data_IF_166972648917
#
_entry.id   IF_166972648917
#
_cell.length_a   1.000
_cell.length_b   1.000
_cell.length_c   1.000
_cell.angle_alpha   90.00
_cell.angle_beta   90.00
_cell.angle_gamma   90.00
#
_symmetry.space_group_name_H-M   'P 1'
#
loop_
_entity.id
_entity.type
_entity.pdbx_description
1 polymer ?
#
# COMPACT_ATOMS: atom_id res chain seq x y z
N UNK A 1 1.89 -1.17 -9.47
CA UNK A 1 0.88 -1.63 -9.37
C UNK A 1 0.17 -2.52 -10.67
N UNK A 2 1.32 -2.90 -11.95
CA UNK A 2 1.30 -3.70 -12.58
C UNK A 2 1.18 -5.48 -12.02
N UNK A 3 1.61 -5.52 -11.11
CA UNK A 3 1.77 -6.71 -10.55
C UNK A 3 0.37 -7.03 -9.99
N UNK A 4 -0.18 -6.23 -9.45
CA UNK A 4 -1.38 -6.39 -8.59
C UNK A 4 -2.32 -6.62 -9.46
N UNK A 5 -2.52 -6.21 -11.09
CA UNK A 5 -3.44 -6.17 -11.70
C UNK A 5 -3.13 -7.74 -12.23
N UNK A 6 -1.71 -8.10 -12.49
CA UNK A 6 -1.63 -9.54 -13.19
C UNK A 6 -1.95 -10.84 -11.92
N UNK A 7 -1.79 -10.22 -10.55
CA UNK A 7 -1.59 -11.14 -9.28
C UNK A 7 -2.49 -11.65 -8.84
N UNK A 8 -3.66 -10.37 -8.50
CA UNK A 8 -4.98 -10.18 -7.61
C UNK A 8 -5.74 -9.66 -8.77
N UNK A 9 -5.89 -9.92 -10.25
CA UNK A 9 -7.03 -8.84 -11.20
C UNK A 9 -7.48 -7.79 -10.73
N UNK A 10 -6.85 -7.33 -9.73
CA UNK A 10 -7.47 -5.84 -9.47
C UNK A 10 -6.11 -4.86 -9.18
N UNK A 11 -6.51 -3.52 -9.82
CA UNK A 11 -5.68 -2.72 -9.32
C UNK A 11 -6.30 -1.62 -8.82
N UNK A 12 -5.57 -1.06 -7.96
CA UNK A 12 -6.23 -0.02 -7.05
C UNK A 12 -5.35 1.41 -6.55
N UNK A 13 -5.47 2.49 -7.01
CA UNK A 13 -4.58 3.43 -7.19
C UNK A 13 -5.59 4.92 -5.99
N UNK A 14 -4.70 4.97 -5.00
CA UNK A 14 -5.45 6.71 -4.29
C UNK A 14 -4.89 7.47 -4.83
N UNK A 15 -5.90 8.43 -5.33
CA UNK A 15 -5.67 9.62 -5.79
C UNK A 15 -6.50 10.58 -4.99
N UNK A 16 -5.44 11.74 -4.45
CA UNK A 16 -6.02 12.94 -3.35
C UNK A 16 -5.26 13.96 -3.61
N UNK A 17 -5.52 14.77 -3.01
CA UNK A 17 -4.44 16.28 -2.93
C UNK A 17 -4.18 16.52 -1.28
N UNK A 18 -2.57 16.05 -1.75
CA UNK A 18 -1.29 16.21 -0.42
C UNK A 18 -0.69 17.44 -0.23
N UNK A 19 -0.90 18.41 0.82
CA UNK A 19 -0.77 19.58 1.53
C UNK A 19 0.47 18.85 2.50
N UNK A 20 1.90 19.31 2.91
CA UNK A 20 3.22 19.23 3.33
C UNK A 20 3.43 20.41 3.90
N UNK A 21 2.96 21.08 4.86
CA UNK A 21 3.61 22.03 5.24
C UNK A 21 4.82 21.60 6.47
N UNK A 22 6.11 21.72 6.34
CA UNK A 22 6.92 21.72 7.45
C UNK A 22 7.64 22.78 7.72
N UNK A 23 7.58 22.73 9.34
CA UNK A 23 8.39 23.64 9.85
C UNK A 23 9.78 23.56 10.33
N UNK A 24 9.99 24.91 10.06
CA UNK A 24 11.59 24.86 10.09
C UNK A 24 12.52 25.61 11.20
N UNK A 25 13.60 25.46 12.30
CA UNK A 25 13.69 25.94 12.91
C UNK A 25 14.52 27.37 12.40
N UNK A 26 14.09 28.13 11.94
CA UNK A 26 15.06 29.17 11.23
C UNK A 26 15.93 30.50 12.05
N UNK A 27 16.86 30.92 12.50
CA UNK A 27 17.76 32.12 12.66
C UNK A 27 17.19 33.23 11.93
N UNK A 28 16.47 34.23 12.52
CA UNK A 28 15.92 35.24 11.64
C UNK A 28 16.38 36.55 12.84
N UNK A 29 16.93 37.68 11.59
CA UNK A 29 17.04 38.95 12.08
C UNK A 29 16.18 39.44 12.20
N UNK A 30 16.16 40.64 12.70
CA UNK A 30 15.18 41.83 13.01
C UNK A 30 14.68 42.30 11.61
N UNK A 31 15.39 42.41 10.55
CA UNK A 31 14.71 42.74 9.09
C UNK A 31 14.33 41.37 8.25
N UNK A 32 14.77 40.47 8.54
CA UNK A 32 13.92 39.48 8.37
C UNK A 32 12.51 38.99 8.52
N UNK A 33 12.09 39.62 10.19
CA UNK A 33 11.35 39.26 10.65
C UNK A 33 10.12 40.45 9.92
N UNK A 34 11.42 41.74 10.52
CA UNK A 34 10.15 43.04 9.56
C UNK A 34 9.54 42.41 8.56
N UNK A 35 9.90 41.83 7.32
CA UNK A 35 9.35 40.99 6.16
C UNK A 35 8.20 40.20 6.49
N UNK A 36 8.08 39.45 7.19
CA UNK A 36 7.46 38.41 7.60
C UNK A 36 6.23 39.09 8.62
N UNK A 37 6.29 39.99 9.60
CA UNK A 37 5.81 40.06 10.70
C UNK A 37 6.14 41.55 10.85
N UNK A 38 5.77 43.02 10.21
CA UNK A 38 6.41 43.93 10.61
C UNK A 38 6.09 44.61 11.89
N UNK A 39 4.80 44.24 12.20
CA UNK A 39 3.95 45.18 13.61
C UNK A 39 4.84 43.90 15.05
N UNK A 40 6.00 42.93 14.56
CA UNK A 40 6.06 42.48 15.78
C UNK A 40 7.50 43.26 15.77
N UNK A 41 8.38 43.39 14.27
CA UNK A 41 9.32 44.99 14.90
C UNK A 41 9.00 46.07 15.48
N UNK A 42 7.97 46.83 14.96
CA UNK A 42 7.61 48.10 15.95
C UNK A 42 7.06 47.96 16.91
N UNK A 43 6.67 47.50 17.67
CA UNK A 43 6.16 46.97 19.32
C UNK A 43 7.74 46.49 19.64
N UNK A 44 8.95 46.08 18.97
CA UNK A 44 10.14 45.64 19.70
C UNK A 44 11.02 46.57 19.66
N UNK A 45 10.18 48.00 18.63
CA UNK A 45 11.30 49.49 18.65
C UNK A 45 10.38 50.23 19.65
N UNK A 46 9.12 49.95 19.87
CA UNK A 46 7.65 50.83 20.84
C UNK A 46 8.63 50.78 21.93
N UNK A 47 8.63 49.37 22.63
CA UNK A 47 8.99 49.34 23.93
C UNK A 47 8.18 48.60 24.99
N UNK A 48 7.13 48.45 24.13
CA UNK A 48 5.56 48.02 25.04
C UNK A 48 5.79 46.34 25.61
N UNK A 49 4.38 46.11 26.25
CA UNK A 49 4.23 45.18 27.17
C UNK A 49 5.30 43.63 26.41
N UNK A 50 5.91 42.87 27.20
CA UNK A 50 6.71 41.83 26.87
C UNK A 50 5.56 41.21 26.47
N UNK A 51 4.31 40.49 27.47
CA UNK A 51 3.42 39.74 27.18
C UNK A 51 2.62 39.85 26.01
N UNK A 52 2.00 41.05 25.30
CA UNK A 52 1.47 41.53 23.69
C UNK A 52 2.55 40.68 22.77
N UNK A 53 4.10 41.44 22.71
CA UNK A 53 4.71 40.70 21.92
C UNK A 53 4.85 39.15 21.95
N UNK A 54 4.37 38.72 23.51
CA UNK A 54 4.35 36.71 23.35
C UNK A 54 2.93 36.73 22.88
N UNK A 55 2.21 37.35 22.47
CA UNK A 55 1.05 36.82 22.11
C UNK A 55 0.92 37.23 20.72
N UNK A 56 1.40 38.31 20.19
CA UNK A 56 1.66 38.38 18.34
C UNK A 56 2.88 37.34 18.10
N UNK A 57 3.61 36.81 18.53
CA UNK A 57 4.61 35.92 18.02
C UNK A 57 4.12 34.57 18.48
N UNK A 58 3.21 34.15 19.03
CA UNK A 58 2.33 33.12 19.11
C UNK A 58 1.03 33.38 17.77
N UNK A 59 1.03 34.26 17.28
CA UNK A 59 -0.44 34.20 16.48
C UNK A 59 0.55 34.26 15.32
N UNK A 60 1.52 35.25 14.66
CA UNK A 60 2.11 35.06 13.55
C UNK A 60 3.16 34.08 12.98
N UNK A 61 3.55 33.03 14.14
CA UNK A 61 4.80 32.45 14.02
C UNK A 61 3.70 30.41 14.81
N UNK A 62 3.38 29.87 13.71
CA UNK A 62 2.32 28.66 13.96
C UNK A 62 3.38 27.71 14.94
N UNK A 63 2.70 27.47 16.19
CA UNK A 63 4.31 26.10 16.83
C UNK A 63 4.81 26.73 17.83
N UNK A 64 4.80 28.25 17.82
CA UNK A 64 5.75 28.99 19.13
C UNK A 64 4.64 29.09 20.30
N UNK A 65 5.09 28.08 21.29
CA UNK A 65 4.38 28.77 22.94
C UNK A 65 4.95 29.71 23.34
N UNK A 66 4.57 29.87 24.00
CA UNK A 66 4.62 31.00 25.29
C UNK A 66 6.00 31.16 26.00
N UNK A 67 6.71 30.25 26.26
CA UNK A 67 8.12 29.55 26.42
C UNK A 67 8.73 29.73 25.55
N UNK A 68 8.93 29.69 24.76
CA UNK A 68 9.65 29.45 23.01
C UNK A 68 9.48 31.39 22.83
N UNK A 69 8.24 31.56 22.66
CA UNK A 69 8.28 33.34 22.74
C UNK A 69 9.13 33.93 23.41
N UNK A 70 8.40 34.13 24.79
CA UNK A 70 9.37 34.36 25.62
C UNK A 70 11.23 34.98 25.37
N UNK A 71 11.79 33.22 25.08
CA UNK A 71 13.00 33.05 24.69
C UNK A 71 13.47 33.87 23.52
N UNK A 72 12.60 33.43 22.34
CA UNK A 72 13.10 34.37 21.24
C UNK A 72 13.14 35.73 21.40
N UNK A 73 12.04 36.39 22.34
CA UNK A 73 11.85 37.84 22.40
C UNK A 73 13.27 38.59 23.27
N UNK A 74 13.64 37.62 24.21
CA UNK A 74 15.16 38.20 24.85
C UNK A 74 16.38 37.67 24.34
N UNK A 75 16.23 37.05 23.17
CA UNK A 75 17.18 36.84 22.26
C UNK A 75 17.34 37.50 20.93
N UNK A 76 15.87 37.94 20.42
CA UNK A 76 16.29 39.25 19.82
C UNK A 76 16.80 40.59 20.40
N UNK A 77 15.88 40.82 21.88
CA UNK A 77 16.79 42.24 22.26
C UNK A 77 18.27 42.34 22.68
N UNK A 78 18.67 40.79 22.66
CA UNK A 78 20.26 41.08 23.53
C UNK A 78 21.03 40.49 22.27
N UNK A 79 20.70 39.96 21.15
CA UNK A 79 21.73 39.39 19.61
C UNK A 79 21.26 39.98 18.36
N UNK A 80 19.64 40.45 18.40
CA UNK A 80 19.56 40.88 17.31
C UNK A 80 19.04 39.62 16.68
N UNK A 81 18.99 38.52 16.78
CA UNK A 81 18.35 37.26 16.08
C UNK A 81 17.99 36.14 17.16
N UNK A 82 16.74 35.78 16.48
CA UNK A 82 16.22 34.77 17.38
C UNK A 82 16.04 33.06 16.59
N UNK A 83 15.56 32.51 16.90
CA UNK A 83 15.51 31.00 16.65
C UNK A 83 13.85 31.06 16.40
N UNK A 84 13.20 30.89 15.39
CA UNK A 84 11.86 30.76 15.27
C UNK A 84 11.37 30.12 14.03
N UNK A 85 10.25 29.16 14.51
CA UNK A 85 10.00 28.15 13.64
C UNK A 85 9.27 29.12 12.37
N UNK A 86 9.55 28.54 10.84
CA UNK A 86 9.21 28.89 9.78
C UNK A 86 8.28 27.44 9.34
N UNK A 87 7.19 27.73 8.73
CA UNK A 87 6.65 27.14 7.68
C UNK A 87 7.04 27.26 6.65
N UNK A 88 7.07 26.45 5.67
CA UNK A 88 7.41 26.39 4.46
C UNK A 88 6.62 25.07 3.85
N UNK A 89 5.81 25.89 2.91
CA UNK A 89 5.13 24.91 1.95
C UNK A 89 6.07 24.08 1.06
N UNK A 90 5.86 22.22 1.36
CA UNK A 90 7.15 21.70 0.80
C UNK A 90 6.22 21.03 -0.42
N UNK A 91 5.36 20.58 -0.19
CA UNK A 91 4.48 19.89 -1.40
C UNK A 91 2.86 20.22 -1.23
N UNK A 92 2.09 20.55 -2.55
CA UNK A 92 1.08 21.40 -2.46
C UNK A 92 0.59 20.69 -4.12
N UNK A 93 0.35 19.36 -3.99
CA UNK A 93 0.21 18.68 -5.61
C UNK A 93 -0.70 17.62 -5.19
N UNK A 94 -1.27 17.13 -6.14
CA UNK A 94 -2.17 15.70 -6.73
C UNK A 94 -1.04 14.83 -6.06
N UNK A 95 -1.63 13.59 -5.48
CA UNK A 95 -0.85 12.49 -4.35
C UNK A 95 -1.45 11.51 -5.10
N UNK A 96 -0.25 10.39 -5.71
CA UNK A 96 -1.08 9.37 -6.47
C UNK A 96 -0.08 7.77 -5.01
N UNK A 97 -1.17 7.12 -4.58
CA UNK A 97 -0.69 6.20 -3.73
C UNK A 97 -1.29 4.74 -5.20
N UNK A 98 -0.68 3.61 -5.37
CA UNK A 98 -0.81 2.40 -5.33
C UNK A 98 -1.11 1.53 -4.52
N UNK A 99 -2.10 1.21 -3.77
CA UNK A 99 -2.62 0.72 -2.81
C UNK A 99 -2.74 -1.37 -3.32
N UNK A 100 -2.37 -1.55 -1.65
CA UNK A 100 -2.71 -3.17 -1.87
C UNK A 100 -4.23 -3.66 -1.97
N UNK A 101 -4.94 -4.18 -2.74
CA UNK A 101 -6.43 -4.61 -3.17
C UNK A 101 -6.83 -5.75 -2.05
N UNK A 102 -6.05 -6.41 -0.94
CA UNK A 102 -6.32 -7.05 -0.05
C UNK A 102 -5.45 -6.82 1.37
N UNK A 103 -5.25 -5.54 1.36
CA UNK A 103 -4.21 -5.27 2.77
C UNK A 103 -4.52 -3.59 3.06
N UNK A 104 -4.52 -2.88 2.35
CA UNK A 104 -4.98 -1.53 2.30
C UNK A 104 -6.12 -0.66 2.14
N UNK A 105 -7.17 -1.00 1.04
CA UNK A 105 -7.99 -0.29 1.01
C UNK A 105 -9.28 -1.74 0.32
N UNK A 106 -10.09 -1.38 1.09
CA UNK A 106 -11.78 -2.43 1.11
C UNK A 106 -12.61 -1.85 1.35
N UNK A 107 -13.88 -2.33 -0.12
CA UNK A 107 -14.97 -2.03 -0.12
C UNK A 107 -15.70 -3.38 0.14
N UNK A 108 -17.25 -3.02 0.15
CA UNK A 108 -17.92 -3.83 0.58
C UNK A 108 -18.04 -5.15 -0.60
N UNK A 109 -18.18 -6.56 -0.06
CA UNK A 109 -17.99 -7.86 -1.28
C UNK A 109 -19.11 -7.59 -1.92
N UNK A 110 -20.33 -6.78 -1.87
CA UNK A 110 -21.45 -7.33 -2.47
C UNK A 110 -21.23 -5.85 -3.86
N UNK A 111 -20.57 -5.15 -3.76
CA UNK A 111 -19.98 -3.99 -4.71
C UNK A 111 -19.92 -4.22 -6.01
N UNK A 112 -20.17 -3.64 -7.17
CA UNK A 112 -20.00 -3.93 -8.27
C UNK A 112 -19.35 -2.79 -8.76
N UNK A 113 -19.67 -1.31 -8.42
CA UNK A 113 -18.81 -0.43 -8.96
C UNK A 113 -18.95 0.60 -7.83
N UNK A 114 -16.86 0.38 -7.78
CA UNK A 114 -16.39 1.29 -6.52
C UNK A 114 -17.08 2.36 -6.28
N UNK A 115 -17.33 3.44 -7.04
CA UNK A 115 -17.64 4.81 -7.20
C UNK A 115 -19.43 4.54 -6.55
N UNK A 116 -19.99 3.47 -6.62
CA UNK A 116 -21.60 3.35 -5.93
C UNK A 116 -21.84 2.54 -4.88
N UNK A 117 -20.29 2.20 -3.96
CA UNK A 117 -20.32 1.64 -2.68
C UNK A 117 -21.12 3.09 -1.76
N UNK A 118 -21.79 2.31 -1.12
CA UNK A 118 -22.01 3.42 -0.19
C UNK A 118 -21.03 3.30 1.67
N UNK A 119 -20.10 2.85 0.91
CA UNK A 119 -18.62 3.01 1.92
C UNK A 119 -17.33 2.66 1.52
N UNK A 120 -16.10 2.69 1.97
CA UNK A 120 -15.01 2.44 1.53
C UNK A 120 -14.17 2.50 2.78
N UNK A 121 -12.78 1.76 2.98
CA UNK A 121 -12.05 2.02 4.27
C UNK A 121 -10.96 1.93 3.22
N UNK A 122 -9.77 2.74 4.28
CA UNK A 122 -8.27 3.25 3.73
C UNK A 122 -7.69 3.05 4.67
N UNK A 123 -6.80 1.83 4.84
CA UNK A 123 -5.96 1.16 5.91
C UNK A 123 -4.36 1.76 5.85
N UNK A 124 -3.81 2.64 6.54
CA UNK A 124 -2.36 3.30 6.44
C UNK A 124 -2.02 3.08 8.03
N UNK A 125 -0.85 3.42 8.10
CA UNK A 125 0.37 3.06 9.00
C UNK A 125 1.18 4.42 9.27
N UNK A 126 0.87 4.93 10.30
CA UNK A 126 1.56 6.13 11.09
C UNK A 126 2.52 5.92 11.83
N UNK A 127 3.61 6.40 12.02
CA UNK A 127 4.24 7.08 13.86
C UNK A 127 3.98 7.59 14.51
N UNK A 128 4.30 7.64 15.68
CA UNK A 128 3.64 8.35 16.86
C UNK A 128 3.95 9.63 16.59
N UNK A 129 4.83 10.10 15.99
CA UNK A 129 5.77 11.53 15.71
C UNK A 129 4.86 12.15 14.16
N UNK A 130 4.48 11.18 13.39
CA UNK A 130 3.39 11.69 12.18
C UNK A 130 2.09 12.09 12.94
N UNK A 131 1.21 11.02 13.72
CA UNK A 131 0.29 10.90 14.01
C UNK A 131 -0.16 12.82 15.23
N UNK A 132 1.36 12.92 16.07
CA UNK A 132 1.02 14.63 16.53
C UNK A 132 1.80 15.13 15.26
N UNK A 133 2.20 14.79 14.68
CA UNK A 133 2.16 16.42 13.54
C UNK A 133 0.53 16.31 12.97
N UNK A 134 -0.27 15.60 12.48
CA UNK A 134 -1.73 15.44 11.90
C UNK A 134 -2.31 16.40 13.21
N UNK A 135 -2.29 16.35 14.21
CA UNK A 135 -3.26 17.09 14.92
C UNK A 135 -2.76 18.41 14.60
N UNK A 136 -1.39 19.01 14.15
CA UNK A 136 -1.52 20.42 13.84
C UNK A 136 -1.84 20.92 12.65
N UNK A 137 -1.00 19.87 11.81
CA UNK A 137 -1.56 20.03 10.25
C UNK A 137 -2.75 20.02 9.49
N UNK A 138 -3.35 18.91 10.22
CA UNK A 138 -4.63 18.54 9.40
C UNK A 138 -5.68 18.62 10.41
N UNK A 139 -5.77 19.18 11.63
CA UNK A 139 -6.70 19.60 13.02
C UNK A 139 -7.35 18.05 13.24
N UNK A 140 -6.64 17.02 13.09
CA UNK A 140 -7.21 16.07 14.20
C UNK A 140 -6.87 16.29 15.96
N UNK A 141 -7.90 15.40 16.05
CA UNK A 141 -8.17 15.39 17.65
C UNK A 141 -7.11 14.91 18.62
N UNK A 142 -6.90 15.50 19.26
CA UNK A 142 -5.62 15.78 20.41
C UNK A 142 -5.85 14.66 21.09
N UNK A 143 -6.98 14.66 21.87
CA UNK A 143 -7.23 13.64 22.87
C UNK A 143 -7.02 12.48 22.00
N UNK A 144 -7.79 12.28 21.18
CA UNK A 144 -7.48 10.91 20.34
C UNK A 144 -6.15 10.45 20.12
N UNK A 145 -5.62 11.34 19.70
CA UNK A 145 -4.14 11.21 19.00
C UNK A 145 -3.42 10.63 20.37
N UNK A 146 -3.57 11.55 21.40
CA UNK A 146 -3.00 11.02 22.64
C UNK A 146 -2.77 9.76 23.37
N UNK A 147 -4.39 9.56 23.32
CA UNK A 147 -4.54 7.95 23.77
C UNK A 147 -4.35 6.98 23.04
N UNK A 148 -4.56 7.36 21.96
CA UNK A 148 -3.69 5.84 20.45
C UNK A 148 -2.14 5.58 21.07
N UNK A 149 -1.46 6.30 20.97
CA UNK A 149 -0.22 6.58 20.77
C UNK A 149 0.42 6.44 22.38
N UNK A 150 -0.62 6.34 23.48
CA UNK A 150 -0.23 5.90 24.64
C UNK A 150 -0.45 4.00 24.61
N UNK A 151 -1.69 4.00 24.31
CA UNK A 151 -2.24 2.32 24.64
C UNK A 151 -2.34 1.60 23.32
N UNK A 152 -2.35 2.20 22.05
CA UNK A 152 -2.35 0.94 20.76
C UNK A 152 -0.51 1.35 20.00
N UNK A 153 -0.07 1.55 20.29
CA UNK A 153 1.57 1.52 19.95
C UNK A 153 1.92 0.42 19.60
N UNK A 154 1.91 -0.15 18.66
CA UNK A 154 2.88 -1.88 18.18
C UNK A 154 1.67 -3.00 18.79
N UNK A 155 0.31 -2.71 18.56
CA UNK A 155 -0.52 -3.44 18.75
C UNK A 155 -1.17 -4.46 17.68
N UNK A 156 -1.09 -3.47 16.64
CA UNK A 156 -2.21 -3.65 15.27
C UNK A 156 -2.03 -4.31 13.55
N UNK A 157 -0.18 -4.67 13.54
CA UNK A 157 0.09 -5.80 12.82
C UNK A 157 -0.34 -6.99 13.08
N UNK A 158 -1.40 -7.15 12.23
CA UNK A 158 -2.12 -8.50 12.05
C UNK A 158 -1.46 -9.70 11.45
N UNK A 159 -1.61 -10.75 11.90
CA UNK A 159 -0.60 -11.94 11.93
C UNK A 159 -0.52 -11.99 9.97
N UNK A 160 -1.32 -11.68 9.84
CA UNK A 160 -1.64 -11.62 7.99
C UNK A 160 -0.34 -11.04 7.46
N UNK A 161 -0.37 -9.83 7.56
CA UNK A 161 0.25 -8.71 6.96
C UNK A 161 1.88 -9.36 7.31
N UNK A 162 2.27 -9.58 8.67
CA UNK A 162 3.56 -10.37 9.20
C UNK A 162 3.92 -11.09 8.27
N UNK A 163 3.03 -12.53 8.26
CA UNK A 163 3.12 -13.39 7.15
C UNK A 163 3.13 -13.13 5.60
N UNK A 164 2.33 -11.86 4.96
CA UNK A 164 3.07 -11.30 3.79
C UNK A 164 3.86 -10.46 3.21
N UNK A 165 4.50 -10.03 4.46
CA UNK A 165 5.59 -8.91 4.29
C UNK A 165 7.04 -9.81 4.50
N UNK A 166 6.74 -10.82 5.62
CA UNK A 166 7.57 -11.81 5.49
C UNK A 166 8.40 -12.87 4.54
N UNK A 167 7.29 -12.80 3.77
CA UNK A 167 7.52 -13.31 2.02
C UNK A 167 8.10 -12.73 1.13
N UNK A 168 8.29 -11.15 1.09
CA UNK A 168 8.72 -10.13 0.56
C UNK A 168 9.56 -9.92 1.46
N UNK A 169 10.10 -9.95 2.20
CA UNK A 169 11.49 -9.59 2.70
C UNK A 169 12.33 -10.77 2.67
N UNK A 170 13.58 -10.70 2.39
CA UNK A 170 14.57 -11.90 2.27
C UNK A 170 15.09 -11.38 3.63
N UNK A 171 15.44 -10.35 4.41
CA UNK A 171 16.09 -9.87 5.69
C UNK A 171 14.68 -9.63 7.00
N UNK A 172 14.97 -10.51 7.31
CA UNK A 172 14.06 -10.98 8.91
C UNK A 172 14.17 -9.85 9.97
N UNK A 173 15.34 -9.54 9.54
CA UNK A 173 15.86 -8.86 11.00
C UNK A 173 15.35 -7.64 11.14
N UNK A 174 15.30 -6.60 10.45
CA UNK A 174 15.45 -5.17 10.28
C UNK A 174 13.94 -4.45 10.48
N UNK A 175 13.05 -5.25 10.04
CA UNK A 175 11.64 -4.63 9.45
C UNK A 175 10.70 -4.72 10.91
N UNK A 176 10.96 -6.25 12.11
CA UNK A 176 10.56 -6.10 13.27
C UNK A 176 10.64 -5.01 14.45
N UNK A 177 11.82 -3.88 13.97
CA UNK A 177 11.43 -3.29 15.19
C UNK A 177 10.74 -2.05 14.58
N UNK A 178 10.89 -1.46 13.05
CA UNK A 178 10.16 -0.79 12.84
C UNK A 178 8.42 -1.02 13.09
N UNK A 179 8.12 -1.92 12.72
CA UNK A 179 6.80 -2.63 12.65
C UNK A 179 5.93 -2.44 14.32
N UNK A 180 6.68 -2.37 14.98
CA UNK A 180 6.44 -2.28 16.53
C UNK A 180 6.04 -1.03 16.99
N UNK A 181 6.33 -0.03 15.98
CA UNK A 181 6.57 1.65 16.20
C UNK A 181 5.44 2.07 15.48
N UNK A 182 4.67 1.34 14.65
CA UNK A 182 4.09 1.89 13.38
C UNK A 182 1.81 1.46 14.63
N UNK A 183 1.78 2.65 14.43
CA UNK A 183 -0.13 2.78 14.60
C UNK A 183 -0.90 2.73 13.43
N UNK A 184 -1.66 1.85 13.23
CA UNK A 184 -2.74 1.57 12.10
C UNK A 184 -4.00 2.88 12.58
N UNK A 185 -4.37 3.48 11.07
CA UNK A 185 -5.16 4.20 11.42
C UNK A 185 -6.09 3.96 9.83
N UNK A 186 -7.32 3.89 10.19
CA UNK A 186 -8.36 3.52 9.31
C UNK A 186 -8.93 5.30 8.46
N UNK A 187 -8.99 5.21 7.35
CA UNK A 187 -10.35 6.49 6.57
C UNK A 187 -11.11 5.67 6.15
N UNK A 188 -12.23 6.06 6.60
CA UNK A 188 -13.90 5.52 6.55
C UNK A 188 -14.14 7.21 5.30
N UNK A 189 -14.13 6.09 4.07
CA UNK A 189 -15.19 7.18 3.30
C UNK A 189 -16.39 6.78 2.98
N UNK A 190 -17.64 7.55 3.01
CA UNK A 190 -19.04 7.22 3.16
C UNK A 190 -19.27 8.27 2.45
N UNK A 191 -20.75 8.11 1.64
CA UNK A 191 -21.81 8.90 0.72
C UNK A 191 -22.59 8.86 2.08
N UNK A 192 -23.01 10.15 2.35
CA UNK A 192 -23.98 10.64 3.17
C UNK A 192 -24.90 11.43 2.59
N UNK A 193 -25.81 11.91 3.71
CA UNK A 193 -27.28 12.93 2.61
C UNK A 193 -27.17 13.74 4.23
N UNK A 194 -26.67 15.05 3.60
CA UNK A 194 -26.84 15.94 5.14
C UNK A 194 -28.52 16.08 5.42
N UNK A 195 -28.70 15.96 6.50
CA UNK A 195 -30.17 16.17 6.73
C UNK A 195 -30.74 17.54 6.76
N UNK A 196 -30.10 18.55 6.47
CA UNK A 196 -30.52 20.22 7.00
C UNK A 196 -31.09 20.15 5.00
N UNK A 197 -30.05 20.16 4.08
CA UNK A 197 -30.21 20.87 2.70
C UNK A 197 -30.24 19.42 1.99
N UNK A 198 -30.10 18.22 2.04
CA UNK A 198 -30.97 16.90 1.48
C UNK A 198 -29.33 16.79 0.23
N UNK A 199 -28.44 17.79 0.49
CA UNK A 199 -27.24 17.04 -0.32
C UNK A 199 -26.16 16.06 -0.39
N UNK A 200 -26.12 15.08 -1.37
CA UNK A 200 -25.22 13.93 -1.34
C UNK A 200 -23.63 14.73 -0.94
N UNK A 201 -22.99 14.33 -0.24
CA UNK A 201 -22.00 14.33 0.07
C UNK A 201 -20.62 12.89 0.48
N UNK A 202 -19.21 13.21 0.15
CA UNK A 202 -18.61 12.20 1.07
C UNK A 202 -18.04 13.01 1.79
N UNK A 203 -18.27 12.27 2.54
CA UNK A 203 -17.18 12.47 4.04
C UNK A 203 -16.20 11.26 4.92
N UNK A 204 -15.23 12.14 4.94
CA UNK A 204 -14.17 11.28 5.96
C UNK A 204 -14.24 11.15 7.46
N UNK A 205 -14.03 9.94 7.52
CA UNK A 205 -14.22 9.80 9.20
C UNK A 205 -12.39 9.33 9.53
N UNK A 206 -11.89 9.31 10.17
CA UNK A 206 -10.37 8.99 10.51
C UNK A 206 -10.62 8.38 12.29
N UNK A 207 -10.48 7.23 11.93
CA UNK A 207 -10.56 6.50 13.06
C UNK A 207 -9.48 5.24 13.74
N UNK A 208 -9.51 4.27 14.70
CA UNK A 208 -8.59 3.29 14.76
C UNK A 208 -9.27 2.42 15.07
N UNK A 209 -9.39 1.27 14.32
CA UNK A 209 -10.24 -0.18 14.22
C UNK A 209 -10.54 -1.00 15.54
N UNK A 210 -9.92 -0.59 16.55
CA UNK A 210 -10.41 -1.00 17.58
C UNK A 210 -10.65 -0.49 18.96
N UNK A 211 -10.33 1.12 18.68
CA UNK A 211 -11.02 2.30 19.41
C UNK A 211 -12.50 2.77 19.06
N UNK A 212 -13.37 2.98 20.00
CA UNK A 212 -15.15 3.39 19.91
C UNK A 212 -15.19 4.69 20.73
N UNK A 213 -14.10 4.96 21.02
CA UNK A 213 -14.13 6.48 22.04
C UNK A 213 -14.63 5.93 23.60
N UNK A 214 -14.18 6.50 24.57
CA UNK A 214 -14.32 6.58 26.11
C UNK A 214 -14.92 8.07 26.59
N UNK A 215 -14.72 8.45 27.65
CA UNK A 215 -14.71 9.24 28.28
C UNK A 215 -13.54 10.25 28.35
N UNK A 216 -12.72 9.62 28.25
CA UNK A 216 -11.15 10.69 27.87
C UNK A 216 -11.00 11.04 26.82
N UNK A 217 -11.36 10.43 25.49
CA UNK A 217 -11.12 10.38 23.82
C UNK A 217 -12.37 10.20 22.99
N UNK A 218 -12.55 10.96 22.12
CA UNK A 218 -13.79 10.73 20.74
C UNK A 218 -13.22 9.45 20.26
N UNK A 219 -14.23 8.79 19.69
CA UNK A 219 -14.13 7.33 19.13
C UNK A 219 -13.35 7.94 17.35
N UNK A 220 -13.06 9.10 17.24
CA UNK A 220 -12.16 9.57 15.66
C UNK A 220 -11.53 10.19 15.88
N UNK A 221 -10.53 10.54 15.28
CA UNK A 221 -9.64 11.80 14.77
C UNK A 221 -9.87 13.20 14.53
N UNK A 222 -11.22 12.67 13.28
CA UNK A 222 -11.95 13.31 12.25
C UNK A 222 -13.16 13.16 11.62
N UNK A 223 -13.95 14.10 11.28
CA UNK A 223 -14.87 13.70 10.88
C UNK A 223 -15.06 15.20 9.95
N UNK A 224 -15.25 14.68 8.45
CA UNK A 224 -15.42 15.94 7.64
C UNK A 224 -15.95 15.83 6.30
N UNK A 225 -16.48 17.12 5.41
CA UNK A 225 -17.17 16.49 4.94
C UNK A 225 -15.86 16.96 3.58
N UNK A 226 -15.37 15.97 2.63
CA UNK A 226 -14.55 16.14 1.46
C UNK A 226 -15.36 16.95 0.62
N UNK A 227 -14.67 18.47 0.75
CA UNK A 227 -15.29 19.46 -0.36
C UNK A 227 -14.64 19.55 -1.81
N UNK A 228 -15.42 19.07 -2.45
CA UNK A 228 -15.02 19.16 -3.84
C UNK A 228 -14.71 17.71 -4.58
N UNK A 229 -14.59 16.60 -3.71
CA UNK A 229 -15.19 15.62 -4.40
C UNK A 229 -16.47 15.12 -5.04
N UNK A 230 -16.71 14.33 -5.88
CA UNK A 230 -17.46 13.93 -6.53
C UNK A 230 -17.75 12.53 -6.05
N UNK A 231 -16.28 12.00 -6.64
CA UNK A 231 -16.33 10.76 -6.38
C UNK A 231 -15.52 10.28 -5.62
N UNK A 232 -15.08 8.83 -4.89
CA UNK A 232 -14.35 8.40 -3.72
C UNK A 232 -12.84 8.62 -4.45
N UNK A 233 -12.21 9.12 -3.52
CA UNK A 233 -10.43 9.05 -4.38
C UNK A 233 -9.77 7.98 -4.43
N UNK A 234 -10.00 7.15 -5.23
CA UNK A 234 -9.30 6.08 -5.78
C UNK A 234 -10.18 5.33 -7.18
N UNK A 235 -9.08 4.98 -7.81
CA UNK A 235 -9.16 4.54 -8.91
C UNK A 235 -9.08 2.70 -8.96
N UNK A 236 -10.31 2.11 -9.23
CA UNK A 236 -9.76 0.75 -9.10
C UNK A 236 -10.42 -0.08 -10.29
N UNK A 237 -9.43 -0.42 -11.05
CA UNK A 237 -9.67 -1.50 -12.35
C UNK A 237 -9.54 -2.92 -12.32
N UNK A 238 -10.40 -3.42 -12.94
CA UNK A 238 -10.41 -4.56 -12.96
C UNK A 238 -9.81 -5.68 -14.10
N UNK A 239 -9.10 -6.82 -14.23
CA UNK A 239 -8.84 -7.61 -15.37
C UNK A 239 -9.77 -8.11 -15.73
N UNK A 240 -10.99 -8.32 -15.14
CA UNK A 240 -12.17 -9.09 -15.87
C UNK A 240 -13.03 -8.71 -15.76
N UNK A 241 -14.27 -8.50 -16.55
CA UNK A 241 -15.22 -7.45 -16.70
C UNK A 241 -16.54 -8.55 -16.42
N UNK A 242 -16.05 -9.93 -16.79
CA UNK A 242 -17.30 -10.93 -16.39
C UNK A 242 -17.97 -10.92 -15.07
N UNK A 243 -17.03 -10.64 -14.02
CA UNK A 243 -17.48 -10.75 -12.57
C UNK A 243 -18.11 -9.57 -11.91
N UNK A 244 -19.28 -10.22 -11.60
CA UNK A 244 -20.61 -9.35 -10.66
C UNK A 244 -20.04 -8.53 -9.51
N UNK A 245 -18.97 -9.63 -9.26
CA UNK A 245 -18.24 -8.71 -8.14
C UNK A 245 -17.42 -8.11 -8.38
N UNK A 246 -16.72 -7.15 -7.30
CA UNK A 246 -15.32 -6.06 -7.37
C UNK A 246 -14.20 -7.23 -7.10
N UNK A 247 -13.96 -8.08 -6.54
CA UNK A 247 -13.58 -8.77 -5.70
C UNK A 247 -13.33 -10.60 -6.50
N UNK A 248 -14.53 -10.34 -7.28
CA UNK A 248 -14.65 -12.07 -8.41
C UNK A 248 -13.84 -11.86 -9.24
N UNK A 249 -12.19 -11.98 -9.43
CA UNK A 249 -11.75 -11.68 -10.62
C UNK A 249 -11.08 -12.64 -10.76
N UNK A 250 -10.58 -13.31 -12.29
CA UNK A 250 -10.17 -14.23 -12.75
C UNK A 250 -8.49 -13.65 -13.09
N UNK A 251 -7.83 -14.09 -12.27
CA UNK A 251 -6.22 -13.41 -11.81
C UNK A 251 -5.22 -14.93 -13.47
N UNK A 252 -4.73 -14.34 -13.32
CA UNK A 252 -3.51 -15.00 -14.33
C UNK A 252 -3.45 -16.47 -13.76
N UNK A 253 -2.82 -16.14 -12.09
CA UNK A 253 -2.41 -17.90 -11.47
C UNK A 253 -3.57 -18.59 -11.47
N UNK A 254 -5.04 -18.10 -11.61
CA UNK A 254 -6.16 -18.73 -11.87
C UNK A 254 -5.86 -19.70 -12.72
N UNK A 255 -5.98 -19.14 -14.21
CA UNK A 255 -6.14 -19.37 -15.32
C UNK A 255 -4.69 -20.80 -15.40
N UNK A 256 -3.99 -20.09 -15.07
CA UNK A 256 -2.81 -21.85 -15.03
C UNK A 256 -2.56 -22.65 -13.88
N UNK A 257 -3.72 -22.08 -12.81
CA UNK A 257 -3.27 -23.60 -12.27
C UNK A 257 -3.36 -24.77 -12.00
N UNK A 258 -4.48 -24.88 -13.07
CA UNK A 258 -4.91 -26.29 -14.14
C UNK A 258 -3.42 -26.57 -15.00
N UNK A 259 -2.78 -26.24 -15.85
CA UNK A 259 -2.02 -26.31 -16.49
C UNK A 259 -0.59 -26.87 -15.47
N UNK A 260 -0.84 -25.75 -14.56
CA UNK A 260 0.67 -26.27 -13.44
C UNK A 260 0.53 -27.19 -12.65
N UNK A 261 -0.62 -28.02 -12.18
CA UNK A 261 -1.34 -28.66 -11.65
C UNK A 261 -0.89 -29.92 -12.81
N UNK A 262 -0.98 -30.29 -14.27
CA UNK A 262 -0.79 -31.04 -14.91
C UNK A 262 0.52 -31.58 -14.81
N UNK A 263 1.16 -30.17 -15.13
CA UNK A 263 2.95 -30.20 -15.22
C UNK A 263 3.69 -31.09 -14.01
N UNK A 264 3.08 -30.50 -12.81
CA UNK A 264 3.40 -31.30 -11.66
C UNK A 264 3.02 -33.10 -11.63
N UNK A 265 2.07 -33.20 -12.27
CA UNK A 265 2.20 -34.62 -11.64
C UNK A 265 2.87 -35.37 -13.08
N UNK A 266 3.06 -34.91 -14.18
CA UNK A 266 3.43 -35.14 -15.08
C UNK A 266 5.39 -35.34 -14.83
N UNK A 267 5.91 -34.24 -13.71
CA UNK A 267 7.23 -34.33 -13.42
C UNK A 267 7.15 -35.15 -12.06
N UNK A 268 6.04 -35.32 -11.23
CA UNK A 268 6.04 -36.27 -10.19
C UNK A 268 6.31 -37.59 -10.55
N UNK A 269 5.17 -38.00 -11.39
CA UNK A 269 5.56 -39.20 -12.10
C UNK A 269 6.36 -40.11 -12.68
N UNK A 270 7.17 -38.94 -13.56
CA UNK A 270 8.24 -39.08 -14.43
C UNK A 270 9.41 -39.15 -13.16
N UNK A 271 9.29 -39.00 -11.96
CA UNK A 271 10.35 -38.77 -10.96
C UNK A 271 10.08 -40.19 -9.69
N UNK A 272 8.90 -40.58 -9.59
CA UNK A 272 8.97 -41.92 -9.13
C UNK A 272 8.91 -43.05 -10.16
N UNK A 273 8.55 -42.95 -11.44
CA UNK A 273 9.15 -43.74 -12.47
C UNK A 273 10.81 -43.85 -12.42
N UNK A 274 11.56 -43.32 -12.57
CA UNK A 274 12.86 -43.02 -12.43
C UNK A 274 13.23 -43.44 -11.20
N UNK A 275 12.84 -43.20 -10.07
CA UNK A 275 13.23 -43.76 -8.61
C UNK A 275 12.76 -45.46 -8.97
N UNK A 276 11.75 -46.22 -9.06
CA UNK A 276 11.87 -47.11 -9.13
C UNK A 276 12.00 -48.05 -10.32
N UNK A 277 13.14 -47.20 -11.31
CA UNK A 277 13.96 -48.13 -12.16
C UNK A 277 14.62 -48.02 -11.67
N UNK A 278 15.84 -47.31 -10.84
CA UNK A 278 16.62 -47.15 -10.69
C UNK A 278 16.74 -48.07 -9.04
N UNK A 279 15.62 -47.91 -8.38
CA UNK A 279 15.99 -48.93 -7.12
C UNK A 279 14.27 -49.79 -6.81
N UNK A 280 14.08 -50.70 -8.30
CA UNK A 280 12.98 -51.35 -8.00
C UNK A 280 12.85 -52.47 -7.13
N UNK A 281 11.27 -52.31 -6.50
CA UNK A 281 10.60 -53.20 -5.73
C UNK A 281 11.70 -54.70 -5.51
N UNK A 282 11.49 -55.40 -4.18
CA UNK A 282 11.85 -56.65 -4.93
C UNK A 282 10.82 -57.24 -4.26
N UNK A 283 10.88 -58.53 -4.85
CA UNK A 283 9.36 -59.20 -4.72
C UNK A 283 10.15 -60.47 -4.01
N UNK A 284 9.72 -60.82 -2.56
CA UNK A 284 10.22 -61.75 -1.92
C UNK A 284 9.06 -62.76 -1.33
N UNK A 285 8.91 -64.11 -1.35
CA UNK A 285 8.09 -64.89 -0.43
C UNK A 285 7.88 -64.70 1.45
N UNK A 286 6.67 -64.62 1.54
CA UNK A 286 6.03 -64.10 2.44
C UNK A 286 7.21 -64.42 3.60
N UNK A 287 7.50 -63.66 5.09
CA UNK A 287 7.50 -64.43 5.48
C UNK A 287 9.62 -64.09 5.27
N UNK A 288 10.08 -63.72 4.61
CA UNK A 288 11.57 -64.04 4.17
C UNK A 288 11.93 -62.24 4.30
N UNK A 289 12.14 -61.31 4.84
CA UNK A 289 12.49 -59.85 4.18
C UNK A 289 13.51 -59.83 4.43
N UNK A 290 14.35 -59.46 3.19
CA UNK A 290 15.65 -58.91 2.73
C UNK A 290 15.96 -57.86 3.84
N UNK A 291 16.92 -58.65 4.65
CA UNK A 291 17.07 -57.28 5.72
C UNK A 291 18.06 -56.52 5.20
N UNK A 292 18.93 -56.29 4.25
CA UNK A 292 19.59 -55.10 3.58
C UNK A 292 19.80 -55.16 1.95
N UNK A 293 18.79 -53.64 1.55
CA UNK A 293 18.87 -53.45 0.04
C UNK A 293 19.57 -52.40 0.02
N UNK A 294 20.38 -52.17 -0.77
CA UNK A 294 21.36 -51.41 -1.78
C UNK A 294 21.89 -51.07 -2.71
N UNK A 295 22.57 -50.26 -3.60
CA UNK A 295 23.42 -50.82 -4.36
C UNK A 295 24.86 -51.47 -3.85
N UNK A 296 25.17 -52.51 -4.51
CA UNK A 296 26.93 -53.55 -4.42
C UNK A 296 26.34 -53.80 -3.50
N UNK A 297 25.25 -53.91 -2.66
CA UNK A 297 24.92 -55.27 -1.70
C UNK A 297 24.70 -56.91 -1.69
N UNK A 298 25.50 -58.00 -1.32
CA UNK A 298 25.00 -59.17 -1.66
C UNK A 298 23.82 -59.67 -0.74
N UNK A 299 22.76 -60.05 -1.59
CA UNK A 299 21.69 -60.77 -0.76
C UNK A 299 21.88 -62.30 -0.93
N UNK A 300 21.57 -63.07 0.26
CA UNK A 300 21.70 -64.16 0.13
C UNK A 300 20.38 -64.88 -0.36
N UNK A 301 20.33 -65.68 -1.19
CA UNK A 301 19.01 -66.18 -1.93
C UNK A 301 19.34 -67.83 -1.85
N UNK A 302 18.25 -68.62 -1.39
CA UNK A 302 18.24 -70.36 -1.36
C UNK A 302 18.23 -70.80 -2.86
N UNK A 303 17.19 -70.14 -3.66
CA UNK A 303 16.64 -70.87 -4.82
C UNK A 303 17.03 -69.33 -6.06
N UNK A 304 16.83 -70.26 -7.59
CA UNK A 304 17.23 -68.96 -8.25
C UNK A 304 15.56 -69.09 -8.26
N UNK A 305 15.71 -67.91 -8.30
CA UNK A 305 14.18 -66.81 -8.30
C UNK A 305 13.51 -66.60 -6.92
N UNK A 306 13.72 -66.80 -6.08
CA UNK A 306 13.46 -66.79 -4.84
C UNK A 306 13.29 -64.96 -4.42
N UNK A 307 14.00 -64.13 -5.40
CA UNK A 307 14.44 -62.64 -4.98
C UNK A 307 13.94 -62.76 -6.69
N UNK A 308 13.21 -61.35 -6.85
CA UNK A 308 12.14 -60.96 -8.57
C UNK A 308 12.51 -59.56 -8.11
N UNK A 309 12.28 -58.59 -9.25
CA UNK A 309 12.28 -57.48 -8.99
C UNK A 309 10.74 -57.70 -10.52
N UNK A 310 10.03 -56.62 -9.26
CA UNK A 310 8.54 -56.47 -9.53
C UNK A 310 9.45 -55.74 -11.20
N UNK A 311 8.54 -56.15 -12.26
CA UNK A 311 8.06 -55.27 -13.45
C UNK A 311 8.48 -53.88 -13.54
N UNK A 312 8.85 -53.06 -13.63
CA UNK A 312 9.16 -51.12 -13.66
C UNK A 312 8.09 -51.00 -14.88
N UNK A 313 7.03 -50.31 -15.11
CA UNK A 313 6.42 -49.87 -16.62
C UNK A 313 7.06 -48.74 -17.02
N UNK A 314 7.16 -48.93 -18.63
CA UNK A 314 8.26 -48.03 -19.41
C UNK A 314 7.78 -46.84 -19.14
N UNK A 315 8.92 -45.74 -19.33
CA UNK A 315 8.90 -44.42 -18.93
C UNK A 315 8.02 -43.85 -19.95
N UNK A 316 6.71 -43.48 -20.18
CA UNK A 316 6.24 -42.88 -21.14
C UNK A 316 7.17 -42.04 -22.18
N UNK A 317 6.94 -42.27 -23.44
CA UNK A 317 7.95 -41.53 -24.14
C UNK A 317 7.36 -39.96 -24.26
N UNK A 318 6.18 -39.83 -24.44
CA UNK A 318 5.63 -38.93 -24.57
C UNK A 318 5.67 -37.27 -23.53
N UNK A 319 5.70 -37.92 -22.18
CA UNK A 319 5.75 -37.03 -20.93
C UNK A 319 6.45 -35.78 -20.81
N UNK A 320 7.57 -35.68 -21.75
CA UNK A 320 8.35 -34.37 -21.75
C UNK A 320 7.51 -33.57 -22.40
N UNK A 321 6.79 -34.27 -24.22
CA UNK A 321 6.31 -33.43 -24.81
C UNK A 321 5.04 -33.16 -24.68
N UNK A 322 4.04 -33.88 -23.60
CA UNK A 322 3.37 -33.33 -22.90
C UNK A 322 3.35 -31.81 -22.21
N UNK A 323 4.49 -32.16 -21.54
CA UNK A 323 4.94 -30.78 -20.37
C UNK A 323 5.23 -29.77 -21.39
N UNK A 324 5.91 -30.08 -22.56
CA UNK A 324 6.51 -28.54 -23.73
C UNK A 324 5.03 -28.43 -23.98
N UNK A 325 4.10 -29.35 -24.29
CA UNK A 325 2.88 -28.61 -24.78
C UNK A 325 2.08 -28.00 -23.66
N UNK A 326 2.04 -28.20 -22.44
CA UNK A 326 1.37 -27.45 -21.55
C UNK A 326 2.11 -26.11 -20.72
N UNK A 327 3.70 -26.54 -21.34
CA UNK A 327 4.37 -24.71 -21.40
C UNK A 327 4.16 -23.58 -22.55
N UNK A 328 3.94 -24.16 -23.68
CA UNK A 328 3.32 -23.53 -24.73
C UNK A 328 2.18 -23.18 -24.68
N UNK A 329 1.51 -23.78 -24.06
CA UNK A 329 -0.35 -23.42 -23.77
C UNK A 329 0.03 -22.39 -22.84
N UNK A 330 0.67 -22.80 -21.57
CA UNK A 330 0.55 -21.53 -20.84
C UNK A 330 1.25 -20.06 -21.51
N UNK A 331 2.22 -20.04 -22.15
CA UNK A 331 2.53 -19.07 -23.01
C UNK A 331 1.81 -17.94 -23.38
N UNK A 332 0.64 -19.10 -24.42
CA UNK A 332 -0.82 -18.68 -25.58
C UNK A 332 -1.04 -17.78 -24.47
N UNK A 333 -1.48 -18.15 -23.40
CA UNK A 333 -2.42 -17.74 -22.05
C UNK A 333 -2.29 -16.66 -21.38
N UNK A 334 -0.86 -16.10 -21.08
CA UNK A 334 0.39 -15.35 -20.93
C UNK A 334 0.45 -14.09 -21.75
N UNK A 335 0.19 -14.80 -22.87
CA UNK A 335 0.92 -13.47 -23.84
C UNK A 335 1.86 -13.59 -24.36
N UNK A 336 3.18 -14.58 -23.85
CA UNK A 336 4.21 -14.60 -24.22
C UNK A 336 5.32 -14.99 -25.53
N UNK A 337 3.83 -15.96 -25.89
CA UNK A 337 4.26 -16.44 -27.47
C UNK A 337 4.07 -15.35 -28.22
N UNK A 338 4.93 -15.05 -29.10
CA UNK A 338 5.28 -13.72 -30.19
C UNK A 338 4.74 -14.27 -30.97
N UNK A 339 3.82 -15.59 -31.89
CA UNK A 339 4.31 -16.08 -32.95
C UNK A 339 2.61 -16.31 -32.98
N UNK A 340 2.15 -16.15 -31.70
CA UNK A 340 0.57 -16.85 -31.88
C UNK A 340 -0.44 -15.37 -31.94
N UNK A 341 -1.47 -14.86 -32.62
CA UNK A 341 -2.11 -14.17 -32.81
C UNK A 341 -3.38 -14.33 -31.26
N UNK A 342 -3.20 -15.13 -30.64
CA UNK A 342 -3.81 -15.09 -29.60
C UNK A 342 -3.45 -14.38 -28.48
N UNK A 343 -2.16 -14.50 -28.26
CA UNK A 343 -1.22 -14.42 -27.54
C UNK A 343 -1.15 -12.79 -27.74
N UNK A 344 -0.86 -12.29 -28.88
CA UNK A 344 -0.84 -11.04 -28.82
C UNK A 344 -1.38 -10.04 -28.66
N UNK A 345 -3.21 -10.42 -28.68
CA UNK A 345 -4.32 -10.20 -28.82
C UNK A 345 -4.38 -9.85 -27.11
N UNK A 346 -3.94 -11.09 -26.40
CA UNK A 346 -4.38 -10.98 -24.96
C UNK A 346 -3.01 -9.94 -24.02
N UNK A 347 -2.26 -9.91 -25.04
CA UNK A 347 -0.92 -8.86 -24.48
C UNK A 347 -1.75 -7.45 -24.97
N UNK A 348 -2.05 -7.41 -25.85
CA UNK A 348 -2.83 -6.33 -26.02
C UNK A 348 -4.14 -5.98 -25.43
N UNK A 349 -4.74 -6.41 -24.68
CA UNK A 349 -5.84 -6.09 -23.98
C UNK A 349 -5.41 -6.28 -22.40
N UNK A 350 -4.10 -6.58 -21.85
CA UNK A 350 -3.07 -6.71 -20.91
C UNK A 350 -3.07 -5.10 -20.55
N UNK A 351 -2.21 -4.44 -21.55
CA UNK A 351 -1.97 -3.18 -22.43
C UNK A 351 -2.62 -1.94 -22.04
N UNK A 352 -3.86 -2.19 -22.89
CA UNK A 352 -5.05 -1.24 -22.84
C UNK A 352 -5.77 -1.51 -21.66
N UNK A 353 -5.90 -2.15 -20.29
CA UNK A 353 -6.74 -2.14 -19.42
C UNK A 353 -5.40 -1.38 -18.54
N UNK A 354 -4.42 -1.37 -18.34
CA UNK A 354 -3.04 -0.64 -17.77
C UNK A 354 -3.28 0.55 -18.25
N UNK A 355 -3.36 0.99 -19.44
CA UNK A 355 -3.17 2.43 -19.98
C UNK A 355 -4.67 3.04 -19.59
N UNK A 356 -6.19 2.15 -19.75
CA UNK A 356 -7.02 2.67 -19.27
C UNK A 356 -7.24 3.09 -17.52
N UNK A 357 -6.62 1.94 -16.82
CA UNK A 357 -6.64 2.79 -15.86
C UNK A 357 -5.60 4.17 -15.18
N UNK A 358 -4.23 3.92 -16.10
CA UNK A 358 -2.98 4.97 -16.23
C UNK A 358 -4.11 6.75 -16.61
N UNK A 359 -5.22 6.23 -17.53
CA UNK A 359 -6.22 7.73 -18.10
C UNK A 359 -6.78 7.95 -16.98
N UNK A 360 -7.74 6.80 -16.23
CA UNK A 360 -8.82 7.83 -15.11
C UNK A 360 -7.56 8.29 -13.74
N UNK A 361 -6.59 7.57 -13.98
CA UNK A 361 -5.58 8.55 -12.60
C UNK A 361 -5.76 9.67 -12.81
N UNK A 362 -4.87 9.85 -14.32
CA UNK A 362 -4.60 11.33 -14.67
C UNK A 362 -5.98 12.19 -14.58
N UNK A 363 -7.15 11.52 -15.35
CA UNK A 363 -8.27 12.58 -15.41
C UNK A 363 -8.41 12.69 -13.38
N UNK A 364 -8.70 11.71 -13.07
CA UNK A 364 -8.88 12.46 -11.12
C UNK A 364 -7.77 13.05 -10.67
N UNK A 365 -6.26 12.60 -10.95
CA UNK A 365 -5.55 13.95 -10.95
C UNK A 365 -5.61 15.44 -11.25
N UNK A 366 -6.51 15.40 -12.78
CA UNK A 366 -6.75 16.72 -12.90
C UNK A 366 -8.11 17.36 -12.36
N UNK A 367 -9.12 16.79 -12.20
CA UNK A 367 -9.96 17.02 -11.67
C UNK A 367 -9.30 17.47 -10.19
N UNK A 368 -8.80 17.06 -9.35
CA UNK A 368 -7.92 17.38 -7.97
C UNK A 368 -6.87 18.55 -7.91
N UNK A 369 -6.65 18.84 -9.20
CA UNK A 369 -5.53 20.17 -9.59
C UNK A 369 -6.67 21.06 -9.78
N UNK A 370 -7.35 21.11 -10.89
CA UNK A 370 -8.96 22.11 -10.82
C UNK A 370 -9.23 22.74 -9.75
N UNK A 371 -9.70 21.79 -8.42
CA UNK A 371 -10.08 22.19 -7.33
C UNK A 371 -9.08 22.79 -6.12
N UNK A 372 -8.34 21.99 -6.14
CA UNK A 372 -6.71 22.42 -4.79
C UNK A 372 -5.81 23.06 -5.56
N UNK A 373 -5.87 22.94 -7.16
CA UNK A 373 -4.85 23.79 -6.76
C UNK A 373 -4.76 25.66 -6.99
N UNK A 374 -3.28 26.32 -6.90
CA UNK A 374 -3.30 27.27 -7.31
C UNK A 374 -3.79 27.85 -8.40
N UNK A 375 -4.42 29.09 -8.31
CA UNK A 375 -5.36 30.18 -9.24
C UNK A 375 -4.17 30.41 -10.68
N UNK A 376 -2.92 30.25 -10.51
CA UNK A 376 -2.11 30.47 -11.61
C UNK A 376 -0.99 29.39 -11.26
N UNK A 377 0.03 28.65 -12.56
CA UNK A 377 0.36 27.46 -12.78
C UNK A 377 1.62 28.31 -13.51
N UNK A 378 2.75 28.35 -12.80
CA UNK A 378 3.62 28.49 -14.24
C UNK A 378 4.44 27.04 -14.53
N UNK A 379 4.77 27.02 -16.34
CA UNK A 379 5.39 25.68 -16.36
C UNK A 379 5.89 26.31 -17.52
N UNK A 380 7.38 25.21 -16.99
CA UNK A 380 8.50 25.29 -18.86
C UNK A 380 7.73 24.21 -19.47
N UNK A 381 7.36 24.71 -20.73
CA UNK A 381 7.42 24.00 -22.06
C UNK A 381 8.62 23.49 -22.76
N UNK A 382 9.14 21.78 -22.11
CA UNK A 382 10.30 21.87 -22.55
C UNK A 382 10.32 21.36 -23.97
N UNK A 383 11.42 22.17 -24.90
CA UNK A 383 11.64 22.15 -26.18
C UNK A 383 11.33 23.41 -27.03
N UNK A 384 10.88 24.16 -26.29
CA UNK A 384 10.75 25.80 -26.75
C UNK A 384 12.42 26.37 -26.67
N UNK A 385 12.65 26.86 -27.87
CA UNK A 385 13.66 27.48 -27.81
C UNK A 385 13.28 28.85 -27.01
N UNK A 386 14.30 29.44 -25.83
CA UNK A 386 14.75 30.41 -25.25
C UNK A 386 13.73 31.31 -26.02
N UNK A 387 13.19 32.54 -26.04
CA UNK A 387 12.95 34.07 -26.07
C UNK A 387 14.12 34.55 -26.62
#
# INVERSE_FOLDING_TARGET
GANYLLERGILMTYVGWHREDRRFLQRLDLNQIAQIAPEVVELISGGENDDELVALLEATFPGVTKKRAKKALKDLRKNGEAELPIVRRQIDAPEVKTLAPDGDFFFPPYVTDPQRAPYCFWRTYYTAQELENKVLTDGWDEDFVDYIIQHYRGVSIDSIEREQEGRRSTSLTDNAYEANELIEIVYGYQRLIDPEDGSEGIYCTVFHKQFTGNEEAPGYAKFELLNGYEDYPVVVTKLSEDSKRLYDTQTIPDILRGIQNQVKVERDSRIDRNSLATLPPILHPVGQAPTDWGPGRMIPYRRKGDLDFAPTPPSPVGSIEIERTMEAQADRLCGLDETSQISQVRKQFLVDKFLQHSAEVLQMCYKCFQRFGPDSVFFRVTGSPDP
#
